data_IF_374907615948
#
_entry.id   IF_374907615948
#
_cell.length_a   1.000
_cell.length_b   1.000
_cell.length_c   1.000
_cell.angle_alpha   90.00
_cell.angle_beta   90.00
_cell.angle_gamma   90.00
#
_symmetry.space_group_name_H-M   'P 1'
#
loop_
_entity.id
_entity.type
_entity.pdbx_description
1 polymer ?
#
# COMPACT_ATOMS: atom_id res chain seq x y z
N UNK A 1 13.76 43.11 -13.86
CA UNK A 1 13.77 41.62 -13.95
C UNK A 1 12.33 40.78 -14.41
N UNK A 2 12.56 40.05 -15.27
CA UNK A 2 11.72 39.20 -16.00
C UNK A 2 11.68 38.59 -14.83
N UNK A 3 10.08 38.11 -14.20
CA UNK A 3 9.76 37.44 -12.70
C UNK A 3 9.38 36.07 -13.55
N UNK A 4 10.04 35.22 -12.73
CA UNK A 4 9.79 33.66 -13.38
C UNK A 4 8.76 32.51 -12.88
N UNK A 5 7.88 31.95 -13.10
CA UNK A 5 7.28 30.85 -12.08
C UNK A 5 8.34 29.32 -12.52
N UNK A 6 9.24 28.97 -11.05
CA UNK A 6 9.74 27.67 -11.49
C UNK A 6 9.15 26.59 -10.83
N UNK A 7 9.07 25.46 -11.75
CA UNK A 7 8.14 24.42 -11.05
C UNK A 7 9.21 23.53 -11.42
N UNK A 8 9.02 22.69 -9.92
CA UNK A 8 10.34 21.04 -9.91
C UNK A 8 9.36 19.99 -10.23
N UNK A 9 9.69 19.65 -11.51
CA UNK A 9 8.77 18.29 -12.17
C UNK A 9 9.61 17.10 -11.59
N UNK A 10 9.71 16.50 -10.73
CA UNK A 10 9.76 14.90 -10.14
C UNK A 10 11.11 14.97 -10.66
N UNK A 11 12.72 13.97 -10.19
CA UNK A 11 13.63 13.90 -10.31
C UNK A 11 14.94 15.39 -11.13
N UNK A 12 14.34 16.19 -10.42
CA UNK A 12 15.08 17.69 -10.35
C UNK A 12 14.70 18.12 -12.04
N UNK A 13 14.22 18.58 -12.59
CA UNK A 13 13.59 18.93 -13.95
C UNK A 13 13.16 20.30 -13.42
N UNK A 14 13.84 21.39 -13.55
CA UNK A 14 13.01 22.67 -13.07
C UNK A 14 12.79 23.14 -14.45
N UNK A 15 11.46 23.77 -14.51
CA UNK A 15 11.15 24.29 -15.58
C UNK A 15 10.48 25.71 -15.28
N UNK A 16 11.49 26.88 -15.55
CA UNK A 16 11.15 28.32 -15.71
C UNK A 16 10.25 28.97 -16.74
N UNK A 17 8.98 29.29 -16.40
CA UNK A 17 8.14 29.83 -17.25
C UNK A 17 7.97 31.13 -16.85
N UNK A 18 7.90 32.65 -17.82
CA UNK A 18 7.78 33.39 -17.69
C UNK A 18 6.28 34.15 -17.11
N UNK A 19 6.26 35.22 -16.18
CA UNK A 19 4.51 35.52 -16.08
C UNK A 19 3.75 35.70 -16.39
N UNK A 20 4.00 36.39 -18.14
CA UNK A 20 3.07 36.84 -18.85
C UNK A 20 2.84 35.73 -19.37
N UNK A 21 2.89 34.61 -19.74
CA UNK A 21 2.79 33.54 -20.36
C UNK A 21 2.01 32.20 -20.17
N UNK A 22 1.53 32.37 -18.52
CA UNK A 22 0.50 31.62 -17.97
C UNK A 22 -0.25 32.36 -17.10
N UNK A 23 -1.71 32.13 -17.06
CA UNK A 23 -2.59 32.89 -16.99
C UNK A 23 -2.80 32.07 -15.41
N UNK A 24 -3.11 33.23 -14.38
CA UNK A 24 -3.40 32.30 -12.91
C UNK A 24 -4.49 31.62 -12.58
N UNK A 25 -5.69 31.71 -13.54
CA UNK A 25 -6.51 30.09 -13.48
C UNK A 25 -5.54 29.00 -13.94
N UNK A 26 -5.04 29.21 -14.69
CA UNK A 26 -4.13 27.44 -15.17
C UNK A 26 -3.17 27.30 -13.71
N UNK A 27 -2.50 28.19 -12.85
CA UNK A 27 -1.90 28.06 -11.66
C UNK A 27 -2.72 27.57 -10.82
N UNK A 28 -3.48 28.17 -10.42
CA UNK A 28 -4.90 27.73 -9.39
C UNK A 28 -4.94 26.27 -9.75
N UNK A 29 -5.35 25.80 -11.23
CA UNK A 29 -5.93 24.49 -11.76
C UNK A 29 -4.88 23.56 -11.24
N UNK A 30 -3.67 24.09 -11.40
CA UNK A 30 -2.26 23.30 -11.07
C UNK A 30 -2.55 23.19 -9.24
N UNK A 31 -2.45 23.68 -8.21
CA UNK A 31 -2.45 24.02 -7.10
C UNK A 31 -3.69 22.82 -6.50
N UNK A 32 -5.06 22.99 -7.00
CA UNK A 32 -5.96 22.07 -6.74
C UNK A 32 -5.86 20.71 -7.02
N UNK A 33 -5.32 20.53 -8.52
CA UNK A 33 -5.08 18.96 -8.34
C UNK A 33 -3.78 18.36 -8.22
N UNK A 34 -2.77 19.17 -7.52
CA UNK A 34 -1.90 18.75 -6.35
C UNK A 34 -2.19 18.67 -4.70
N UNK A 35 -3.42 18.89 -4.39
CA UNK A 35 -3.63 19.05 -3.49
C UNK A 35 -4.61 18.00 -3.23
N UNK A 36 -5.87 17.58 -4.40
CA UNK A 36 -6.46 16.72 -4.50
C UNK A 36 -5.83 15.33 -4.70
N UNK A 37 -4.60 15.68 -5.18
CA UNK A 37 -3.92 14.41 -5.19
C UNK A 37 -2.96 13.88 -3.96
N UNK A 38 -2.61 15.00 -3.52
CA UNK A 38 -2.07 14.81 -1.76
C UNK A 38 -2.88 13.77 -0.78
N UNK A 39 -4.37 14.52 -0.94
CA UNK A 39 -5.28 13.92 0.12
C UNK A 39 -5.90 12.95 -0.32
N UNK A 40 -5.58 12.52 -2.14
CA UNK A 40 -6.06 10.97 -2.21
C UNK A 40 -4.67 10.10 -2.12
N UNK A 41 -3.74 10.37 -1.73
CA UNK A 41 -2.27 9.75 -1.20
C UNK A 41 -2.59 9.48 -0.20
N UNK A 42 -3.30 10.09 0.41
CA UNK A 42 -3.52 10.11 2.39
C UNK A 42 -4.55 9.32 2.96
N UNK A 43 -5.66 9.30 1.89
CA UNK A 43 -6.43 8.45 2.23
C UNK A 43 -6.56 7.38 1.41
N UNK A 44 -5.34 6.64 0.60
CA UNK A 44 -4.90 5.19 0.45
C UNK A 44 -4.26 4.57 1.42
N UNK A 45 -2.92 6.01 1.96
CA UNK A 45 -2.83 5.11 3.85
C UNK A 45 -3.54 4.75 4.77
N UNK A 46 -4.43 5.29 4.84
CA UNK A 46 -5.51 4.78 6.00
C UNK A 46 -5.66 3.31 6.19
N UNK A 47 -6.07 2.67 5.12
CA UNK A 47 -6.59 1.54 5.22
C UNK A 47 -5.58 0.29 5.48
N UNK A 48 -3.89 0.67 4.81
CA UNK A 48 -2.98 -0.16 5.62
C UNK A 48 -2.55 0.54 6.72
N UNK A 49 -2.60 1.92 6.98
CA UNK A 49 -2.05 2.28 8.62
C UNK A 49 -2.80 1.52 9.40
N UNK A 50 -4.44 1.47 9.34
CA UNK A 50 -5.35 1.08 9.91
C UNK A 50 -5.21 -0.69 10.21
N UNK A 51 -5.20 -1.59 9.42
CA UNK A 51 -5.13 -2.93 9.21
C UNK A 51 -3.74 -3.23 9.88
N UNK A 52 -2.15 -2.54 9.58
CA UNK A 52 -1.35 -2.93 9.74
C UNK A 52 -1.30 -2.81 11.72
N UNK A 53 -1.88 -1.59 12.21
CA UNK A 53 -2.04 -1.48 13.78
C UNK A 53 -2.95 -2.99 14.35
N UNK A 54 -3.56 -3.35 13.61
CA UNK A 54 -5.06 -4.44 14.19
C UNK A 54 -4.15 -5.52 13.71
N UNK A 55 -2.58 -6.13 13.22
CA UNK A 55 -1.90 -7.13 12.96
C UNK A 55 -1.33 -6.79 14.20
N UNK A 56 -0.38 -5.76 14.48
CA UNK A 56 0.36 -5.58 15.71
C UNK A 56 -0.16 -5.77 16.75
N UNK A 57 -1.23 -5.14 16.95
CA UNK A 57 -1.99 -5.72 18.21
C UNK A 57 -2.57 -7.00 18.82
N UNK A 58 -2.74 -7.91 17.50
CA UNK A 58 -2.93 -9.18 17.58
C UNK A 58 -1.73 -9.69 18.10
N UNK A 59 -0.48 -9.31 17.12
CA UNK A 59 1.00 -10.12 17.38
C UNK A 59 1.60 -9.95 18.78
N UNK A 60 1.03 -8.48 19.36
CA UNK A 60 1.50 -8.33 20.80
C UNK A 60 0.52 -9.30 21.81
N UNK A 61 -0.76 -9.47 21.36
CA UNK A 61 -1.30 -10.44 22.13
C UNK A 61 -0.88 -11.79 22.39
N UNK A 62 0.12 -12.17 21.81
CA UNK A 62 0.19 -13.52 21.39
C UNK A 62 -0.39 -14.48 20.54
N UNK A 63 -0.57 -14.00 19.85
CA UNK A 63 -1.86 -15.29 19.01
C UNK A 63 -1.17 -14.76 17.24
N UNK A 64 0.31 -15.02 16.80
CA UNK A 64 0.37 -13.90 15.48
C UNK A 64 -0.08 -15.09 14.36
N UNK A 65 -0.62 -16.72 14.94
CA UNK A 65 -1.37 -17.51 14.18
C UNK A 65 -2.84 -17.50 13.99
N UNK A 66 -3.22 -16.38 13.64
CA UNK A 66 -5.14 -16.13 13.69
C UNK A 66 -5.25 -15.72 12.19
N UNK A 67 -6.44 -16.16 12.07
CA UNK A 67 -7.44 -16.17 10.60
C UNK A 67 -7.50 -14.50 10.55
N UNK A 68 -7.94 -14.08 11.67
CA UNK A 68 -7.79 -12.36 11.17
C UNK A 68 -6.61 -11.91 10.68
N UNK A 69 -5.46 -12.40 11.38
CA UNK A 69 -4.04 -12.06 10.67
C UNK A 69 -3.63 -12.20 9.12
N UNK A 70 -4.31 -13.23 9.20
CA UNK A 70 -4.16 -13.77 7.41
C UNK A 70 -5.00 -12.44 6.39
N UNK A 71 -6.17 -11.93 7.35
CA UNK A 71 -7.18 -11.17 6.40
C UNK A 71 -6.50 -10.39 6.59
N UNK A 72 -6.23 -9.75 7.57
CA UNK A 72 -5.67 -8.32 7.44
C UNK A 72 -4.32 -7.78 6.76
N UNK A 73 -3.24 -9.03 6.76
CA UNK A 73 -2.10 -9.14 6.23
C UNK A 73 -2.26 -8.93 4.17
N UNK A 74 -3.71 -9.92 3.84
CA UNK A 74 -4.32 -9.41 2.52
C UNK A 74 -4.84 -8.12 2.01
N UNK A 75 -5.96 -8.24 3.22
CA UNK A 75 -6.63 -6.15 2.85
C UNK A 75 -5.05 -5.38 2.68
N UNK A 76 -3.71 -5.53 3.41
CA UNK A 76 -2.30 -4.73 3.10
C UNK A 76 -2.70 -5.11 1.85
N UNK A 77 -2.03 -6.13 1.14
CA UNK A 77 -1.55 -6.04 -0.03
C UNK A 77 -2.58 -5.71 -1.07
N UNK A 78 -3.75 -6.16 -0.70
CA UNK A 78 -4.70 -5.45 -1.50
C UNK A 78 -5.14 -3.61 -1.65
N UNK A 79 -5.12 -3.13 -0.60
CA UNK A 79 -4.92 -1.45 -0.17
C UNK A 79 -3.40 -1.24 -0.71
N UNK A 80 -2.30 -1.70 -0.96
CA UNK A 80 -1.22 -1.15 -1.64
C UNK A 80 -0.71 -1.26 -3.16
N UNK A 81 -1.87 -2.49 -3.45
CA UNK A 81 -1.59 -2.99 -4.90
C UNK A 81 -3.22 -1.83 -5.64
N UNK A 82 -4.26 -1.15 -5.19
CA UNK A 82 -5.28 -0.23 -5.32
C UNK A 82 -4.52 0.77 -5.25
N UNK A 83 -4.07 1.56 -4.16
CA UNK A 83 -3.88 2.52 -3.79
C UNK A 83 -2.40 3.00 -4.62
N UNK A 84 -1.53 2.35 -4.58
CA UNK A 84 -0.57 2.52 -5.73
C UNK A 84 -0.35 2.83 -6.89
N UNK A 85 -1.66 1.86 -7.49
CA UNK A 85 -2.06 2.39 -9.19
C UNK A 85 -2.84 3.70 -9.13
N UNK A 86 -3.71 3.54 -7.91
CA UNK A 86 -4.29 4.93 -7.76
C UNK A 86 -3.43 6.46 -8.09
N UNK A 87 -2.53 6.16 -6.91
CA UNK A 87 -1.51 7.57 -6.83
C UNK A 87 -0.67 7.32 -7.98
N UNK A 88 0.01 6.50 -8.33
CA UNK A 88 0.70 6.51 -9.54
C UNK A 88 -0.13 7.06 -10.58
N UNK A 89 -1.46 6.85 -10.95
CA UNK A 89 -2.30 7.44 -12.58
C UNK A 89 -2.70 8.93 -12.32
N UNK A 90 -2.60 9.22 -10.62
CA UNK A 90 -3.10 10.66 -10.37
C UNK A 90 -1.64 11.94 -10.58
N UNK A 91 -0.80 10.69 -10.20
CA UNK A 91 0.78 11.49 -10.55
C UNK A 91 1.33 11.76 -12.12
N UNK A 92 0.61 10.69 -12.61
CA UNK A 92 0.93 11.01 -14.29
C UNK A 92 0.04 12.18 -15.07
N UNK A 93 -1.11 12.22 -14.31
CA UNK A 93 -2.27 13.22 -14.81
C UNK A 93 -1.63 14.36 -14.36
N UNK A 94 -1.25 14.55 -13.11
CA UNK A 94 -0.97 16.11 -12.79
C UNK A 94 0.69 16.26 -13.19
N UNK A 95 1.65 15.48 -14.01
CA UNK A 95 2.48 15.82 -14.49
C UNK A 95 2.10 16.04 -15.96
N UNK A 96 1.24 15.67 -16.52
CA UNK A 96 0.67 16.20 -17.61
C UNK A 96 -0.27 17.75 -17.97
N UNK A 97 -0.79 17.60 -16.82
CA UNK A 97 -1.20 19.22 -16.51
C UNK A 97 0.21 20.28 -16.51
N UNK A 98 1.01 20.19 -15.41
CA UNK A 98 2.27 20.98 -15.37
C UNK A 98 2.63 21.15 -16.59
N UNK A 99 2.99 19.99 -17.60
CA UNK A 99 3.71 20.35 -18.50
C UNK A 99 2.56 21.14 -19.80
N UNK A 100 1.56 20.80 -19.56
CA UNK A 100 0.61 21.40 -20.20
C UNK A 100 -0.08 23.20 -20.57
N UNK A 101 0.37 23.20 -19.06
CA UNK A 101 0.06 24.85 -18.24
C UNK A 101 1.54 25.47 -18.63
N UNK A 102 2.67 24.88 -18.22
CA UNK A 102 3.96 25.83 -18.43
C UNK A 102 4.85 25.81 -19.30
N UNK A 103 5.00 24.60 -20.21
CA UNK A 103 5.36 24.81 -21.51
C UNK A 103 4.89 25.22 -22.96
N UNK A 104 5.67 26.09 -23.26
CA UNK A 104 5.00 26.64 -24.42
C UNK A 104 4.37 25.88 -25.72
N UNK A 105 5.43 24.54 -25.84
CA UNK A 105 5.42 24.06 -27.35
C UNK A 105 5.49 22.12 -26.22
N UNK A 106 4.05 22.20 -25.94
CA UNK A 106 3.92 20.76 -25.59
C UNK A 106 3.45 19.64 -26.30
N UNK A 107 3.67 19.50 -27.31
CA UNK A 107 3.50 18.18 -28.41
C UNK A 107 5.08 18.13 -28.67
N UNK A 108 5.85 18.81 -28.57
CA UNK A 108 7.19 18.24 -28.44
C UNK A 108 7.23 17.39 -27.17
N UNK A 109 6.68 17.39 -26.20
CA UNK A 109 7.06 16.40 -25.07
C UNK A 109 6.59 15.40 -24.89
N UNK A 110 6.74 14.15 -25.41
CA UNK A 110 6.11 12.52 -25.04
C UNK A 110 6.55 12.03 -23.56
N UNK A 111 5.48 12.12 -23.15
CA UNK A 111 4.99 11.64 -21.67
C UNK A 111 4.88 10.16 -22.05
N UNK A 112 6.57 9.50 -21.33
CA UNK A 112 6.22 8.21 -21.89
C UNK A 112 5.73 7.19 -20.41
N UNK A 113 4.77 6.71 -21.03
CA UNK A 113 3.60 6.12 -19.83
C UNK A 113 4.36 4.33 -19.72
N UNK A 114 5.32 4.46 -19.13
CA UNK A 114 6.20 3.40 -18.63
C UNK A 114 5.19 2.42 -17.48
N UNK A 115 5.01 1.66 -17.45
CA UNK A 115 3.96 0.56 -16.47
C UNK A 115 5.06 0.00 -16.05
N UNK A 116 4.97 0.94 -14.45
CA UNK A 116 5.24 1.07 -12.56
C UNK A 116 4.69 -0.48 -12.07
N UNK A 117 5.00 -1.83 -12.21
CA UNK A 117 4.49 -2.93 -11.52
C UNK A 117 4.70 -2.92 -9.93
N UNK A 118 5.84 -2.08 -9.71
CA UNK A 118 6.64 -2.02 -7.80
C UNK A 118 5.26 -2.18 -7.34
N UNK A 119 4.75 -1.58 -6.94
CA UNK A 119 3.56 -1.44 -5.62
C UNK A 119 2.29 -3.00 -6.63
N UNK A 120 2.03 -3.21 -7.38
CA UNK A 120 1.68 -4.70 -7.82
C UNK A 120 1.98 -5.90 -7.40
N UNK A 121 3.76 -5.63 -7.71
CA UNK A 121 4.75 -7.00 -7.27
C UNK A 121 4.67 -6.61 -5.70
N UNK A 122 4.88 -5.68 -4.85
CA UNK A 122 4.57 -5.90 -3.40
C UNK A 122 3.36 -5.96 -3.11
N UNK A 123 2.20 -5.31 -3.33
CA UNK A 123 0.68 -5.96 -2.62
C UNK A 123 0.54 -7.47 -3.25
N UNK A 124 0.88 -8.18 -3.98
CA UNK A 124 0.65 -9.19 -4.36
C UNK A 124 1.74 -10.63 -3.47
N UNK A 125 2.66 -9.97 -3.28
CA UNK A 125 3.64 -10.82 -2.12
C UNK A 125 2.79 -10.65 -0.65
N UNK A 126 2.29 -9.51 -0.50
CA UNK A 126 1.58 -9.57 0.58
C UNK A 126 -0.03 -10.40 1.10
N UNK A 127 -0.43 -10.56 -0.05
CA UNK A 127 -1.48 -10.91 -0.30
C UNK A 127 -1.33 -12.63 -0.47
N UNK A 128 -0.07 -13.11 -0.72
CA UNK A 128 0.51 -14.77 -0.73
C UNK A 128 0.93 -15.20 0.49
N UNK A 129 1.81 -14.18 1.83
CA UNK A 129 1.65 -13.85 2.55
C UNK A 129 0.30 -14.30 3.84
N UNK A 130 -0.30 -13.65 3.25
CA UNK A 130 -1.93 -13.41 3.95
C UNK A 130 -2.53 -15.13 3.83
N UNK A 131 -1.99 -15.48 2.53
CA UNK A 131 -2.51 -16.90 2.14
C UNK A 131 -1.99 -17.78 3.10
N UNK A 132 -0.31 -17.97 3.17
CA UNK A 132 0.44 -18.70 4.43
C UNK A 132 -0.37 -18.57 5.32
N UNK A 133 -0.38 -17.40 6.05
CA UNK A 133 -0.49 -17.48 7.48
C UNK A 133 -2.13 -17.78 7.68
N UNK A 134 -2.90 -17.74 6.95
CA UNK A 134 -3.82 -18.36 6.75
C UNK A 134 -3.91 -19.91 6.70
N UNK A 135 -3.21 -20.30 6.03
CA UNK A 135 -3.28 -22.10 6.03
C UNK A 135 -2.12 -22.68 7.22
N UNK A 136 -1.44 -22.52 7.64
CA UNK A 136 -0.76 -22.51 8.75
C UNK A 136 -1.55 -22.22 9.89
N UNK A 137 -2.51 -21.02 9.83
CA UNK A 137 -3.29 -20.83 10.98
C UNK A 137 -4.61 -21.81 11.02
N UNK A 138 -5.14 -22.40 10.17
CA UNK A 138 -6.37 -23.43 10.24
C UNK A 138 -5.35 -24.96 9.97
N UNK A 139 -4.31 -25.72 9.77
CA UNK A 139 -3.40 -27.01 10.36
C UNK A 139 -3.26 -26.99 11.71
N UNK A 140 -3.03 -25.83 12.82
CA UNK A 140 -2.77 -25.53 13.81
C UNK A 140 -4.21 -25.95 14.66
N UNK A 141 -5.21 -25.19 13.79
CA UNK A 141 -6.77 -25.73 14.17
C UNK A 141 -6.84 -26.83 14.63
N UNK A 142 -6.53 -27.35 13.32
CA UNK A 142 -6.98 -29.11 12.67
C UNK A 142 -6.45 -29.74 13.83
N UNK A 143 -4.96 -29.26 14.11
CA UNK A 143 -4.45 -30.11 14.88
C UNK A 143 -4.99 -30.19 16.41
N UNK A 144 -5.66 -28.93 16.86
CA UNK A 144 -5.67 -28.61 18.10
C UNK A 144 -7.19 -29.50 18.17
N UNK A 145 -8.15 -29.72 17.02
CA UNK A 145 -9.71 -30.59 17.33
C UNK A 145 -9.26 -31.97 17.22
N UNK A 146 -7.99 -32.85 16.74
CA UNK A 146 -7.63 -33.92 17.16
C UNK A 146 -8.12 -34.74 18.62
N UNK A 147 -9.49 -35.09 18.28
CA UNK A 147 -9.81 -35.86 19.85
C UNK A 147 -8.88 -37.47 19.81
N UNK A 148 -7.92 -37.49 20.90
CA UNK A 148 -7.08 -38.83 20.60
C UNK A 148 -6.08 -39.14 21.47
N UNK A 149 -5.38 -38.15 21.65
CA UNK A 149 -3.65 -38.53 21.79
C UNK A 149 -3.23 -38.28 23.19
N UNK A 150 -4.13 -38.41 24.23
CA UNK A 150 -3.89 -38.19 25.84
C UNK A 150 -4.94 -39.18 26.44
N UNK A 151 -4.32 -40.26 26.40
CA UNK A 151 -4.82 -41.65 27.41
C UNK A 151 -3.91 -42.61 26.94
N UNK A 152 -2.63 -42.60 27.06
CA UNK A 152 -1.91 -43.51 27.46
C UNK A 152 -0.73 -43.08 29.11
N UNK A 153 -2.48 -43.11 29.77
CA UNK A 153 -2.27 -43.29 31.69
C UNK A 153 -2.17 -44.76 31.71
N UNK A 154 -1.03 -44.95 31.53
CA UNK A 154 -0.65 -46.77 31.68
C UNK A 154 -0.97 -46.86 33.21
N UNK A 155 -1.88 -47.19 33.80
CA UNK A 155 -2.30 -47.54 35.23
C UNK A 155 -0.93 -48.56 35.52
N UNK A 156 -0.50 -47.31 36.83
CA UNK A 156 0.60 -47.86 37.84
C UNK A 156 -0.52 -49.25 38.52
N UNK A 157 0.21 -50.36 38.07
CA UNK A 157 0.07 -51.78 38.90
C UNK A 157 0.82 -51.20 40.34
N UNK A 158 -0.08 -50.85 41.40
CA UNK A 158 0.20 -50.96 42.77
C UNK A 158 -0.24 -52.42 43.28
N UNK A 159 0.96 -53.60 42.67
CA UNK A 159 1.16 -54.90 43.13
C UNK A 159 2.43 -54.92 43.81
N UNK A 160 2.77 -54.35 45.55
CA UNK A 160 3.82 -54.74 46.33
C UNK A 160 3.60 -54.38 47.05
N UNK A 161 2.54 -54.78 48.00
CA UNK A 161 2.85 -54.38 49.86
C UNK A 161 2.52 -56.55 50.04
N UNK A 162 3.33 -56.99 50.11
CA UNK A 162 3.76 -57.88 51.50
C UNK A 162 4.94 -58.19 51.82
#
# INVERSE_FOLDING_TARGET
GEDYYSIFIGNGIRIDAAYDTVSLMDVKTVIWAELIMCAAASAMLAPVCLNMSRLMKNVAAESPYNMNNARYTMYIGLSVMIGYTVVLTARRFYNYLLVRTFVAEPESIHLSMGLDLGGVVVGLLNILLGCVIGHVSELHITEAMKPGQNTDIQPVDDEDER
#
